data_IF_719342014772
#
_entry.id   IF_719342014772
#
_cell.length_a   1.000
_cell.length_b   1.000
_cell.length_c   1.000
_cell.angle_alpha   90.00
_cell.angle_beta   90.00
_cell.angle_gamma   90.00
#
_symmetry.space_group_name_H-M   'P 1'
#
loop_
_entity.id
_entity.type
_entity.pdbx_description
1 polymer ?
#
# COMPACT_ATOMS: atom_id res chain seq x y z
N UNK A 1 -27.38 52.12 -27.02
CA UNK A 1 -25.75 51.72 -26.66
C UNK A 1 -25.11 51.96 -25.33
N UNK A 2 -25.27 50.69 -24.58
CA UNK A 2 -25.11 51.05 -23.07
C UNK A 2 -24.09 49.59 -23.02
N UNK A 3 -23.01 49.67 -22.95
CA UNK A 3 -21.71 49.11 -22.83
C UNK A 3 -21.51 48.24 -21.66
N UNK A 4 -21.68 47.02 -21.84
CA UNK A 4 -21.62 45.85 -20.60
C UNK A 4 -20.55 45.16 -20.64
N UNK A 5 -19.43 45.67 -20.34
CA UNK A 5 -18.26 45.18 -19.87
C UNK A 5 -18.41 43.90 -18.74
N UNK A 6 -18.10 42.59 -18.92
CA UNK A 6 -17.73 41.91 -17.62
C UNK A 6 -16.77 42.29 -16.49
N UNK A 7 -17.54 43.03 -15.23
CA UNK A 7 -16.46 42.91 -14.26
C UNK A 7 -15.98 41.55 -13.91
N UNK A 8 -14.66 41.36 -14.31
CA UNK A 8 -13.65 40.08 -13.93
C UNK A 8 -13.12 40.50 -12.32
N UNK A 9 -14.14 40.23 -11.38
CA UNK A 9 -13.73 39.54 -10.00
C UNK A 9 -12.18 39.03 -9.81
N UNK A 10 -11.07 39.66 -9.97
CA UNK A 10 -9.72 39.12 -9.19
C UNK A 10 -10.26 38.46 -7.79
N UNK A 11 -10.35 37.61 -7.29
CA UNK A 11 -10.22 37.44 -6.23
C UNK A 11 -8.78 37.25 -5.32
N UNK A 12 -8.40 37.80 -4.26
CA UNK A 12 -7.40 37.46 -4.15
C UNK A 12 -7.00 36.35 -3.62
N UNK A 13 -5.09 35.96 -3.54
CA UNK A 13 -4.97 34.53 -3.50
C UNK A 13 -5.10 34.29 -1.83
N UNK A 14 -5.54 35.50 -0.52
CA UNK A 14 -5.84 34.82 0.73
C UNK A 14 -7.16 34.33 0.24
N UNK A 15 -8.36 34.62 -0.63
CA UNK A 15 -9.34 33.93 -0.33
C UNK A 15 -9.37 32.33 -0.72
N UNK A 16 -8.70 31.99 -2.02
CA UNK A 16 -8.87 30.95 -2.39
C UNK A 16 -8.21 29.57 -1.63
N UNK A 17 -7.60 30.14 -0.64
CA UNK A 17 -7.07 28.98 0.38
C UNK A 17 -8.19 29.08 1.50
N UNK A 18 -8.99 29.94 1.91
CA UNK A 18 -9.84 30.02 2.59
C UNK A 18 -11.19 28.54 2.90
N UNK A 19 -11.73 28.03 1.47
CA UNK A 19 -12.30 27.40 1.88
C UNK A 19 -11.74 26.12 2.00
N UNK A 20 -10.49 25.37 1.42
CA UNK A 20 -9.82 24.24 1.59
C UNK A 20 -9.20 24.40 3.52
N UNK A 21 -9.15 25.37 4.12
CA UNK A 21 -8.91 25.47 5.27
C UNK A 21 -10.09 25.12 5.96
N UNK A 22 -11.55 25.66 6.06
CA UNK A 22 -12.68 25.39 6.54
C UNK A 22 -13.11 23.88 6.35
N UNK A 23 -12.36 23.28 5.02
CA UNK A 23 -12.73 21.43 4.80
C UNK A 23 -11.63 20.56 6.10
N UNK A 24 -10.66 21.42 6.61
CA UNK A 24 -10.17 21.00 7.56
C UNK A 24 -10.65 20.85 9.46
N UNK A 25 -11.62 22.01 8.89
CA UNK A 25 -12.13 21.49 10.26
C UNK A 25 -13.22 20.85 10.37
N UNK A 26 -13.71 19.92 9.31
CA UNK A 26 -14.67 19.08 8.92
C UNK A 26 -14.46 18.43 10.29
N UNK A 27 -15.63 17.59 11.08
CA UNK A 27 -15.67 16.35 12.07
C UNK A 27 -15.37 15.25 11.11
N UNK A 28 -15.69 14.94 9.99
CA UNK A 28 -15.82 13.87 9.14
C UNK A 28 -14.55 13.84 8.40
N UNK A 29 -13.78 14.94 8.06
CA UNK A 29 -12.23 14.67 7.53
C UNK A 29 -11.47 14.71 8.82
N UNK A 30 -11.48 14.97 10.27
CA UNK A 30 -11.22 14.58 11.31
C UNK A 30 -11.00 13.16 11.28
N UNK A 31 -12.10 12.70 11.18
CA UNK A 31 -12.25 11.06 11.40
C UNK A 31 -11.66 10.08 10.67
N UNK A 32 -12.24 10.71 9.20
CA UNK A 32 -11.29 9.69 7.84
C UNK A 32 -9.75 10.03 8.14
N UNK A 33 -9.02 11.07 8.88
CA UNK A 33 -7.49 10.81 9.25
C UNK A 33 -7.33 9.86 10.08
N UNK A 34 -8.32 9.70 11.05
CA UNK A 34 -7.89 9.27 12.42
C UNK A 34 -7.77 8.16 11.96
N UNK A 35 -9.53 7.61 11.31
CA UNK A 35 -9.63 6.10 10.57
C UNK A 35 -8.29 5.64 9.87
N UNK A 36 -8.19 6.55 8.84
CA UNK A 36 -6.87 6.20 8.08
C UNK A 36 -5.65 5.79 8.45
N UNK A 37 -5.34 6.81 10.09
CA UNK A 37 -4.29 6.17 10.45
C UNK A 37 -4.56 4.46 11.18
N UNK A 38 -5.73 4.64 11.56
CA UNK A 38 -5.97 3.09 12.03
C UNK A 38 -5.95 1.86 11.46
N UNK A 39 -6.33 2.01 9.87
CA UNK A 39 -6.06 1.10 8.85
C UNK A 39 -4.87 0.83 8.94
N UNK A 40 -3.73 1.89 8.45
CA UNK A 40 -2.87 1.70 8.22
C UNK A 40 -1.41 0.91 9.14
N UNK A 41 -2.04 0.83 10.57
CA UNK A 41 -1.01 0.25 11.76
C UNK A 41 -0.99 -1.00 10.99
N UNK A 42 -1.79 -1.83 11.25
CA UNK A 42 -1.64 -3.35 10.68
C UNK A 42 -0.60 -4.24 9.87
N UNK A 43 -1.07 -3.47 8.70
CA UNK A 43 0.32 -3.87 7.90
C UNK A 43 2.12 -3.96 8.04
N UNK A 44 2.19 -2.55 8.45
CA UNK A 44 3.54 -3.12 9.03
C UNK A 44 3.93 -3.83 9.67
N UNK A 45 3.27 -4.17 11.29
CA UNK A 45 3.31 -4.65 12.44
C UNK A 45 3.28 -6.54 11.94
N UNK A 46 2.39 -6.61 10.92
CA UNK A 46 2.22 -8.21 10.01
C UNK A 46 3.05 -8.35 9.03
N UNK A 47 3.71 -7.13 8.19
CA UNK A 47 4.47 -7.09 7.22
C UNK A 47 6.04 -6.96 8.25
N UNK A 48 6.60 -5.82 7.84
CA UNK A 48 8.21 -5.75 7.30
C UNK A 48 8.79 -5.30 8.89
N UNK A 49 7.48 -5.05 10.16
CA UNK A 49 8.22 -5.23 11.59
C UNK A 49 7.82 -6.31 12.39
N UNK A 50 7.15 -7.27 12.06
CA UNK A 50 7.04 -9.19 12.21
C UNK A 50 8.40 -9.80 11.65
N UNK A 51 8.80 -9.42 10.57
CA UNK A 51 9.39 -9.81 9.64
C UNK A 51 11.42 -9.92 10.40
N UNK A 52 11.15 -8.29 10.98
CA UNK A 52 12.55 -7.96 11.66
C UNK A 52 12.27 -8.69 12.90
N UNK A 53 11.41 -8.82 13.56
CA UNK A 53 11.23 -9.56 15.05
C UNK A 53 11.94 -10.93 14.40
N UNK A 54 11.18 -11.96 13.44
CA UNK A 54 11.61 -13.27 12.58
C UNK A 54 13.24 -13.38 12.72
N UNK A 55 13.79 -12.03 12.21
CA UNK A 55 15.03 -12.22 11.47
C UNK A 55 16.22 -12.44 12.46
N UNK A 56 16.01 -11.37 13.49
CA UNK A 56 16.11 -11.26 15.34
C UNK A 56 16.59 -12.20 16.09
N UNK A 57 15.32 -13.06 16.02
CA UNK A 57 15.18 -13.76 16.91
C UNK A 57 16.32 -15.44 16.04
N UNK A 58 16.50 -15.15 14.89
CA UNK A 58 17.77 -16.40 14.32
C UNK A 58 16.41 -17.02 13.60
N UNK A 59 15.33 -16.89 13.26
CA UNK A 59 14.19 -17.82 12.57
C UNK A 59 14.87 -18.10 10.88
N UNK A 60 14.56 -19.55 10.23
CA UNK A 60 15.30 -19.51 8.74
C UNK A 60 14.94 -18.64 7.95
N UNK A 61 15.44 -17.97 6.89
CA UNK A 61 14.93 -17.19 5.92
C UNK A 61 13.94 -17.80 4.96
N UNK A 62 13.99 -18.96 4.79
CA UNK A 62 12.77 -19.66 4.38
C UNK A 62 11.56 -19.59 4.50
N UNK A 63 11.50 -19.66 6.01
CA UNK A 63 10.42 -19.74 6.81
C UNK A 63 9.74 -18.20 6.92
N UNK A 64 10.37 -16.97 7.14
CA UNK A 64 10.21 -15.90 6.64
C UNK A 64 10.10 -15.47 5.37
N UNK A 65 10.23 -15.88 4.40
CA UNK A 65 9.84 -15.73 3.16
C UNK A 65 7.97 -16.05 3.29
N UNK A 66 7.98 -17.23 3.41
CA UNK A 66 6.55 -18.11 3.81
C UNK A 66 5.33 -16.83 4.13
N UNK A 67 6.04 -16.36 5.70
CA UNK A 67 5.28 -15.29 6.24
C UNK A 67 4.66 -14.17 4.73
N UNK A 68 5.28 -13.92 3.78
CA UNK A 68 4.86 -13.13 2.78
C UNK A 68 2.93 -13.80 2.38
N UNK A 69 2.79 -14.60 2.91
CA UNK A 69 1.47 -15.32 2.71
C UNK A 69 0.31 -14.97 3.61
N UNK A 70 0.29 -14.03 4.68
CA UNK A 70 -0.04 -13.11 5.73
C UNK A 70 -0.74 -12.18 4.96
N UNK A 71 -0.07 -11.95 3.76
CA UNK A 71 -0.57 -10.91 2.76
C UNK A 71 -1.85 -11.65 1.64
N UNK A 72 -2.25 -12.43 2.18
CA UNK A 72 -3.61 -13.41 0.94
C UNK A 72 -4.83 -12.90 1.42
N UNK A 73 -5.63 -12.69 2.60
CA UNK A 73 -6.17 -12.12 3.05
C UNK A 73 -6.74 -10.19 2.74
N UNK A 74 -5.84 -9.91 1.93
CA UNK A 74 -5.70 -8.34 1.59
C UNK A 74 -5.99 -8.41 -0.14
N UNK A 75 -5.61 -9.63 -0.82
CA UNK A 75 -6.07 -10.06 -1.68
C UNK A 75 -7.23 -10.49 -1.97
N UNK A 76 -7.64 -11.15 -0.87
CA UNK A 76 -8.78 -11.65 -1.39
C UNK A 76 -10.28 -11.28 -0.74
N UNK A 77 -10.20 -9.97 0.33
CA UNK A 77 -11.35 -9.38 0.62
C UNK A 77 -12.50 -9.14 0.16
N UNK A 78 -12.27 -8.93 -1.39
CA UNK A 78 -13.55 -8.76 -2.31
C UNK A 78 -14.61 -10.31 -1.91
N UNK A 79 -14.02 -11.31 -2.08
CA UNK A 79 -15.11 -12.37 -1.37
C UNK A 79 -16.16 -11.81 0.00
N UNK A 80 -15.59 -11.57 0.55
CA UNK A 80 -16.73 -11.53 2.15
C UNK A 80 -16.70 -10.22 2.73
N UNK A 81 -16.63 -9.17 1.63
CA UNK A 81 -17.33 -7.53 1.47
C UNK A 81 -18.93 -7.45 1.49
N UNK A 82 -19.42 -8.36 0.51
CA UNK A 82 -21.30 -8.44 0.71
C UNK A 82 -21.22 -8.79 2.04
N UNK A 83 -20.71 -9.73 2.78
CA UNK A 83 -20.86 -9.85 4.20
C UNK A 83 -21.14 -8.69 4.97
N UNK A 84 -19.82 -8.00 4.83
CA UNK A 84 -20.20 -6.63 6.42
C UNK A 84 -21.27 -5.52 5.40
N UNK A 85 -21.62 -5.40 4.26
CA UNK A 85 -22.11 -4.60 3.90
C UNK A 85 -24.02 -5.19 4.64
N UNK A 86 -23.81 -6.77 4.68
CA UNK A 86 -25.57 -7.23 4.59
C UNK A 86 -25.74 -7.56 6.30
N UNK A 87 -24.68 -7.61 7.17
CA UNK A 87 -24.48 -7.72 8.58
C UNK A 87 -24.79 -6.32 8.93
N UNK A 88 -25.54 -6.16 10.08
CA UNK A 88 -24.79 -4.82 10.82
C UNK A 88 -25.10 -5.15 12.17
N UNK A 89 -24.17 -5.01 12.64
CA UNK A 89 -23.67 -5.33 14.08
C UNK A 89 -24.59 -4.83 15.07
N UNK A 90 -25.28 -5.52 16.20
CA UNK A 90 -26.41 -4.86 16.83
C UNK A 90 -25.96 -3.51 17.42
N UNK A 91 -25.05 -2.95 18.05
CA UNK A 91 -24.21 -1.69 18.54
C UNK A 91 -23.59 -1.00 17.70
N UNK A 92 -23.67 0.45 17.19
CA UNK A 92 -23.39 1.94 17.14
C UNK A 92 -23.16 1.80 15.78
N UNK A 93 -24.34 1.01 14.65
CA UNK A 93 -24.97 0.95 13.16
C UNK A 93 -24.00 0.21 12.64
N UNK A 94 -24.32 0.58 11.37
CA UNK A 94 -23.71 -0.43 10.83
C UNK A 94 -21.84 -0.10 9.97
N UNK A 95 -21.45 1.23 9.53
CA UNK A 95 -20.37 1.53 9.62
C UNK A 95 -19.53 1.21 11.03
N UNK A 96 -20.16 2.33 11.94
CA UNK A 96 -19.27 2.06 13.20
C UNK A 96 -19.19 0.93 13.82
N UNK A 97 -20.13 0.26 13.73
CA UNK A 97 -20.49 -1.30 14.47
C UNK A 97 -19.20 -2.19 14.18
N UNK A 98 -18.82 -2.19 12.54
CA UNK A 98 -17.68 -3.13 12.04
C UNK A 98 -16.67 -2.54 12.36
N UNK A 99 -16.27 -1.24 12.43
CA UNK A 99 -14.70 -0.53 12.60
C UNK A 99 -14.77 -1.09 13.89
N UNK A 100 -15.36 -0.73 15.38
CA UNK A 100 -15.07 -1.24 16.27
C UNK A 100 -14.93 -2.01 16.50
N UNK A 101 -15.66 -3.54 15.78
CA UNK A 101 -15.48 -4.55 15.72
C UNK A 101 -14.17 -5.01 15.44
N UNK A 102 -13.74 -4.81 13.87
CA UNK A 102 -12.46 -4.92 13.46
C UNK A 102 -11.37 -4.65 14.25
N UNK A 103 -11.69 -3.27 15.04
CA UNK A 103 -10.19 -3.00 15.73
C UNK A 103 -10.36 -3.52 17.31
N UNK A 104 -11.22 -3.95 17.60
CA UNK A 104 -11.30 -5.35 19.37
C UNK A 104 -10.52 -6.53 18.51
N UNK A 105 -10.70 -6.98 17.57
CA UNK A 105 -10.37 -7.89 17.15
C UNK A 105 -8.38 -7.73 16.70
N UNK A 106 -8.35 -6.91 16.26
CA UNK A 106 -7.20 -6.30 15.71
C UNK A 106 -6.30 -6.00 17.14
N UNK A 107 -6.93 -5.70 18.09
CA UNK A 107 -5.87 -5.51 19.46
C UNK A 107 -5.60 -6.98 19.99
N UNK A 108 -7.16 -7.78 19.98
CA UNK A 108 -6.68 -8.88 20.67
C UNK A 108 -5.95 -9.53 19.74
N UNK A 109 -5.29 -9.58 18.69
CA UNK A 109 -4.29 -10.38 17.62
C UNK A 109 -3.29 -9.71 18.13
N UNK A 110 -2.81 -8.13 18.15
CA UNK A 110 -2.04 -7.89 18.49
C UNK A 110 -1.08 -7.85 20.00
N UNK A 111 -2.03 -7.94 21.07
CA UNK A 111 -1.50 -8.67 21.79
C UNK A 111 -1.60 -10.63 22.39
N UNK A 112 -2.10 -11.13 21.47
CA UNK A 112 -1.83 -12.32 21.36
C UNK A 112 -0.59 -12.49 20.79
N UNK A 113 0.24 -11.61 19.29
CA UNK A 113 1.43 -11.72 19.18
C UNK A 113 2.61 -11.26 20.40
N UNK A 114 2.10 -10.08 20.89
CA UNK A 114 2.98 -9.93 22.16
C UNK A 114 2.82 -10.90 23.15
N UNK A 115 2.04 -11.73 23.80
CA UNK A 115 2.16 -12.55 24.43
C UNK A 115 3.19 -13.75 23.95
N UNK A 116 2.97 -14.16 22.75
CA UNK A 116 3.55 -15.08 22.43
C UNK A 116 5.09 -14.65 21.14
N UNK A 117 6.10 -15.59 21.77
CA UNK A 117 7.51 -15.41 21.01
C UNK A 117 7.85 -16.81 19.88
N UNK A 118 8.36 -15.73 18.92
CA UNK A 118 9.19 -16.62 17.92
C UNK A 118 9.63 -17.83 18.15
N UNK A 119 10.18 -17.76 19.67
CA UNK A 119 11.11 -18.88 20.28
C UNK A 119 10.04 -20.10 20.70
N UNK A 120 8.61 -19.67 21.47
CA UNK A 120 7.99 -20.55 22.04
C UNK A 120 6.83 -21.33 21.03
N UNK A 121 6.46 -20.75 19.64
CA UNK A 121 5.74 -21.16 18.44
C UNK A 121 5.65 -20.29 17.47
N UNK A 122 6.54 -20.57 16.64
CA UNK A 122 6.26 -19.77 15.21
C UNK A 122 4.82 -20.07 14.96
N UNK A 123 4.39 -21.24 14.77
CA UNK A 123 2.80 -21.69 13.97
C UNK A 123 2.15 -20.33 14.97
N UNK A 124 1.72 -20.43 16.34
CA UNK A 124 1.08 -19.74 16.58
C UNK A 124 1.13 -17.84 16.69
N UNK A 125 1.77 -17.71 16.30
CA UNK A 125 2.83 -16.14 16.26
C UNK A 125 2.16 -15.81 14.44
N UNK A 126 2.09 -17.21 13.52
CA UNK A 126 1.24 -16.92 12.29
C UNK A 126 0.10 -16.81 11.82
N UNK A 127 -0.27 -17.65 13.53
CA UNK A 127 -2.36 -17.41 13.68
C UNK A 127 -2.77 -16.21 13.58
N UNK A 128 -1.87 -15.79 14.83
CA UNK A 128 -2.30 -14.50 15.22
C UNK A 128 -2.30 -13.36 13.77
N UNK A 129 -0.61 -13.69 13.20
CA UNK A 129 -0.49 -12.89 12.45
C UNK A 129 -1.82 -12.49 10.91
N UNK A 130 -1.82 -13.81 11.00
CA UNK A 130 -2.91 -14.24 9.60
C UNK A 130 -4.43 -13.65 9.87
N UNK A 131 -4.35 -13.47 11.64
CA UNK A 131 -5.96 -12.90 11.80
C UNK A 131 -6.15 -11.85 12.03
N UNK A 132 -4.90 -10.70 11.92
CA UNK A 132 -4.57 -9.40 12.15
C UNK A 132 -4.62 -9.19 10.79
N UNK A 133 -4.21 -9.39 10.08
CA UNK A 133 -4.06 -9.21 8.32
C UNK A 133 -5.49 -9.81 7.95
N UNK A 134 -6.47 -10.68 8.06
CA UNK A 134 -7.87 -10.78 7.95
C UNK A 134 -8.82 -9.39 8.55
N UNK A 135 -8.36 -9.36 9.92
CA UNK A 135 -9.63 -8.41 10.55
C UNK A 135 -8.90 -6.94 9.89
N UNK A 136 -7.35 -6.77 9.37
CA UNK A 136 -7.32 -5.47 8.75
C UNK A 136 -7.84 -5.38 7.25
N UNK A 137 -7.65 -6.36 6.34
CA UNK A 137 -8.43 -6.50 5.27
C UNK A 137 -10.01 -5.86 5.42
N UNK A 138 -10.69 -6.70 6.24
CA UNK A 138 -11.90 -6.65 6.71
C UNK A 138 -12.44 -4.86 7.68
N UNK A 139 -11.57 -4.20 8.01
CA UNK A 139 -11.65 -2.92 8.37
C UNK A 139 -11.29 -2.13 7.40
N UNK A 140 -10.73 -2.56 6.73
CA UNK A 140 -10.27 -1.57 5.55
C UNK A 140 -11.39 -1.68 4.42
N UNK A 141 -12.21 -2.69 3.98
CA UNK A 141 -13.39 -2.50 3.77
C UNK A 141 -14.38 -1.75 4.17
N UNK A 142 -14.25 -2.14 5.48
CA UNK A 142 -15.37 -1.28 6.17
C UNK A 142 -15.02 0.30 6.48
N UNK A 143 -14.09 1.14 6.45
CA UNK A 143 -13.16 2.41 6.30
C UNK A 143 -13.47 2.91 5.16
N UNK A 144 -13.20 2.37 3.95
CA UNK A 144 -12.95 2.85 1.95
C UNK A 144 -14.77 3.19 2.23
N UNK A 145 -15.53 2.22 2.37
CA UNK A 145 -17.37 2.38 2.27
C UNK A 145 -17.19 3.86 3.30
N UNK A 146 -17.14 3.77 4.78
CA UNK A 146 -17.63 4.59 5.93
C UNK A 146 -17.05 6.23 5.01
N UNK A 147 -15.62 6.30 4.44
CA UNK A 147 -15.00 7.89 3.62
C UNK A 147 -15.96 8.02 2.50
N UNK A 148 -16.65 6.78 1.66
CA UNK A 148 -17.76 6.64 1.17
C UNK A 148 -19.05 7.32 0.78
N UNK A 149 -19.12 6.90 2.20
CA UNK A 149 -20.40 7.62 2.53
C UNK A 149 -20.69 8.82 3.34
N UNK A 150 -19.82 9.12 3.89
CA UNK A 150 -19.40 9.98 4.58
C UNK A 150 -19.31 11.52 4.40
N UNK A 151 -18.66 11.50 3.49
CA UNK A 151 -17.72 12.57 2.73
C UNK A 151 -18.90 13.86 1.96
N UNK A 152 -19.15 14.68 1.94
CA UNK A 152 -19.95 15.41 0.81
C UNK A 152 -18.96 15.63 -0.71
N UNK A 153 -19.41 16.04 -1.52
CA UNK A 153 -19.03 15.87 -2.97
C UNK A 153 -17.49 16.89 -2.88
N UNK A 154 -17.33 17.91 -1.91
CA UNK A 154 -16.66 19.25 -1.53
C UNK A 154 -15.79 18.38 -0.85
N UNK A 155 -16.19 17.77 0.10
CA UNK A 155 -15.14 17.20 0.97
C UNK A 155 -14.07 16.05 0.02
N UNK A 156 -14.94 15.02 -0.81
CA UNK A 156 -14.05 14.30 -1.41
C UNK A 156 -12.69 14.38 -1.45
N UNK A 157 -11.96 14.99 -1.87
CA UNK A 157 -10.80 15.00 -2.33
C UNK A 157 -9.80 15.48 -1.57
N UNK A 158 -10.01 15.93 -0.33
CA UNK A 158 -9.61 16.61 0.50
C UNK A 158 -9.36 15.52 2.00
N UNK A 159 -10.57 14.76 1.97
CA UNK A 159 -10.91 13.31 2.81
C UNK A 159 -9.97 12.43 2.26
N UNK A 160 -10.29 12.10 0.52
CA UNK A 160 -9.20 10.84 0.09
C UNK A 160 -7.66 11.43 0.55
N UNK A 161 -7.06 12.76 0.17
CA UNK A 161 -5.72 12.83 0.65
C UNK A 161 -5.37 12.85 2.24
N UNK A 162 -5.91 13.10 3.23
CA UNK A 162 -5.91 12.84 4.28
C UNK A 162 -6.17 11.63 4.58
N UNK A 163 -7.01 10.68 3.87
CA UNK A 163 -7.29 9.77 4.65
C UNK A 163 -5.69 8.61 4.40
N UNK A 164 -5.11 9.08 3.31
CA UNK A 164 -3.84 8.22 2.92
C UNK A 164 -3.10 9.08 3.44
N UNK A 165 -2.81 10.10 4.07
CA UNK A 165 -1.82 10.89 5.26
C UNK A 165 -1.94 10.11 5.98
N UNK A 166 -3.10 9.86 6.60
CA UNK A 166 -3.31 9.03 8.06
C UNK A 166 -2.79 7.73 7.77
N UNK A 167 -2.48 7.24 7.11
CA UNK A 167 -2.45 5.41 6.29
C UNK A 167 -0.84 5.54 6.58
N UNK A 168 -0.13 6.34 5.73
CA UNK A 168 1.28 7.03 5.82
C UNK A 168 1.94 7.22 6.90
N UNK A 169 1.44 7.71 7.82
CA UNK A 169 1.27 8.08 9.17
C UNK A 169 1.85 6.93 10.26
N UNK A 170 0.54 6.18 10.18
CA UNK A 170 0.53 4.87 10.67
C UNK A 170 1.36 3.73 10.15
N UNK A 171 2.14 3.51 9.05
CA UNK A 171 2.72 2.87 8.68
C UNK A 171 4.22 3.04 8.92
N UNK A 172 4.64 4.72 9.07
CA UNK A 172 5.53 5.60 9.54
C UNK A 172 5.95 4.61 11.08
N UNK A 173 5.06 4.96 11.86
CA UNK A 173 4.88 4.33 13.96
C UNK A 173 4.98 2.97 13.58
N UNK A 174 4.18 2.19 12.99
CA UNK A 174 4.11 0.72 13.26
C UNK A 174 5.24 0.04 12.49
N UNK A 175 6.28 0.77 11.13
CA UNK A 175 7.31 -0.31 10.70
C UNK A 175 8.15 0.64 11.10
N UNK A 176 8.41 2.10 11.56
CA UNK A 176 9.49 2.91 11.87
C UNK A 176 9.48 3.00 13.16
N UNK A 177 9.03 3.65 14.02
CA UNK A 177 8.98 3.93 15.50
C UNK A 177 8.56 2.57 15.99
N UNK A 178 8.18 1.75 15.64
CA UNK A 178 8.05 -0.09 16.30
C UNK A 178 9.45 -0.49 16.18
N UNK A 179 10.06 -0.58 15.39
CA UNK A 179 11.93 -0.96 14.89
C UNK A 179 12.02 -0.32 16.01
N UNK A 180 12.46 1.02 16.29
CA UNK A 180 13.06 2.12 17.25
C UNK A 180 12.79 1.11 19.04
N UNK A 181 11.42 1.20 19.09
CA UNK A 181 10.99 0.55 20.42
C UNK A 181 11.72 -0.48 20.73
N UNK A 182 11.42 -1.36 19.56
CA UNK A 182 11.94 -2.87 20.08
C UNK A 182 13.50 -3.12 20.15
N UNK A 183 14.14 -2.24 19.60
CA UNK A 183 15.66 -2.33 19.75
C UNK A 183 15.98 -1.66 21.61
N UNK A 184 15.32 -0.93 22.09
CA UNK A 184 15.10 -0.10 23.23
C UNK A 184 14.55 -1.47 24.33
N UNK A 185 13.66 -1.73 23.89
CA UNK A 185 12.16 -1.31 25.41
C UNK A 185 12.01 -2.94 24.79
N UNK A 186 12.03 -3.94 23.85
CA UNK A 186 12.32 -5.14 23.14
C UNK A 186 10.68 -5.66 22.86
N UNK A 187 10.05 -6.35 21.80
CA UNK A 187 8.81 -6.48 21.42
C UNK A 187 7.88 -6.48 21.84
N UNK A 188 7.11 -7.27 23.02
CA UNK A 188 6.86 -7.69 24.03
C UNK A 188 6.18 -6.09 24.10
N UNK A 189 6.58 -5.26 25.02
CA UNK A 189 6.03 -3.75 24.95
C UNK A 189 5.99 -3.16 23.71
N UNK A 190 6.40 -3.34 22.70
CA UNK A 190 6.56 -2.69 21.29
C UNK A 190 5.30 -2.91 20.91
N UNK A 191 4.60 -4.60 20.56
CA UNK A 191 3.61 -4.87 20.01
C UNK A 191 2.02 -4.28 21.41
N UNK A 192 2.63 -4.15 22.52
CA UNK A 192 1.44 -3.61 23.66
C UNK A 192 1.31 -2.76 23.21
N UNK A 193 2.49 -1.69 23.13
CA UNK A 193 2.12 -0.14 22.84
C UNK A 193 1.13 0.47 21.30
N UNK A 194 1.60 -0.87 20.18
CA UNK A 194 1.24 -0.70 18.81
C UNK A 194 -0.32 -1.08 19.28
N UNK A 195 -0.51 -2.13 19.96
CA UNK A 195 -2.12 -2.61 20.54
C UNK A 195 -2.68 -1.07 20.93
N UNK A 196 -2.53 -0.27 22.07
CA UNK A 196 -2.79 0.23 22.80
C UNK A 196 -2.91 1.54 21.43
N UNK A 197 -2.06 2.47 20.53
CA UNK A 197 -2.46 3.26 19.20
C UNK A 197 -3.81 2.98 18.48
N UNK A 198 -4.43 1.55 18.97
CA UNK A 198 -5.57 1.47 18.32
C UNK A 198 -6.55 2.13 18.75
N UNK A 199 -6.59 2.69 19.91
CA UNK A 199 -7.20 3.19 20.89
C UNK A 199 -7.68 4.60 19.96
N UNK A 200 -6.80 5.23 19.49
CA UNK A 200 -7.09 6.34 18.12
C UNK A 200 -8.31 6.09 17.64
N UNK A 201 -8.09 4.97 16.48
CA UNK A 201 -9.22 4.81 15.52
C UNK A 201 -10.94 4.27 16.55
N UNK A 202 -10.61 3.53 17.86
CA UNK A 202 -11.72 3.54 18.33
C UNK A 202 -12.68 4.37 19.07
N UNK A 203 -11.70 5.45 19.22
CA UNK A 203 -11.67 6.82 19.96
C UNK A 203 -12.71 7.47 18.48
N UNK A 204 -11.61 6.86 17.32
CA UNK A 204 -12.73 8.20 16.01
C UNK A 204 -14.11 7.36 15.86
N UNK A 205 -14.37 6.08 15.78
CA UNK A 205 -15.69 5.14 15.40
C UNK A 205 -16.25 6.10 15.95
N UNK A 206 -16.13 6.15 17.54
CA UNK A 206 -17.17 6.75 18.97
C UNK A 206 -17.39 7.57 18.47
N UNK A 207 -16.27 8.45 17.97
CA UNK A 207 -16.50 10.39 17.86
C UNK A 207 -17.13 10.59 16.13
N UNK A 208 -17.07 9.43 15.02
CA UNK A 208 -17.89 9.73 14.01
C UNK A 208 -19.36 9.15 14.15
N UNK A 209 -19.72 10.32 13.00
CA UNK A 209 -21.41 10.26 12.71
C UNK A 209 -21.38 8.79 11.87
N UNK A 210 -22.96 8.32 12.08
CA UNK A 210 -23.42 7.38 11.36
C UNK A 210 -23.70 7.52 9.77
N UNK A 211 -23.20 6.91 9.05
CA UNK A 211 -23.73 7.66 7.95
C UNK A 211 -25.37 7.29 7.57
N UNK A 212 -26.22 8.02 6.73
CA UNK A 212 -27.87 7.76 6.34
C UNK A 212 -27.33 6.24 5.51
N UNK A 213 -28.88 5.51 6.27
CA UNK A 213 -28.94 4.23 5.36
C UNK A 213 -28.82 4.82 3.48
N UNK A 214 -28.47 3.96 2.59
CA UNK A 214 -28.63 3.90 1.23
C UNK A 214 -29.68 3.69 0.82
N UNK A 215 -30.54 4.29 0.12
CA UNK A 215 -31.91 3.63 0.15
C UNK A 215 -32.06 2.13 -0.59
N UNK A 216 -30.76 1.57 -1.86
CA UNK A 216 -30.82 0.82 -1.83
C UNK A 216 -29.04 0.04 -2.05
N UNK A 217 -28.91 -1.34 -1.58
CA UNK A 217 -27.87 -2.29 -1.57
C UNK A 217 -27.70 -2.85 -3.01
N UNK A 218 -26.90 -2.76 -4.06
CA UNK A 218 -26.82 -3.74 -4.95
C UNK A 218 -27.13 -4.78 -4.70
N UNK A 219 -28.10 -5.05 -5.81
CA UNK A 219 -28.94 -6.15 -5.80
C UNK A 219 -28.66 -7.38 -5.91
N UNK A 220 -27.57 -7.80 -6.73
CA UNK A 220 -26.65 -8.81 -6.62
C UNK A 220 -24.83 -8.96 -7.06
N UNK A 221 -24.42 -9.80 -5.97
CA UNK A 221 -22.67 -10.20 -6.30
C UNK A 221 -22.79 -10.13 -8.02
N UNK A 222 -23.18 -10.71 -8.41
CA UNK A 222 -23.33 -10.58 -10.50
C UNK A 222 -22.74 -9.61 -10.66
N UNK A 223 -24.12 -8.41 -10.90
CA UNK A 223 -23.69 -6.96 -10.92
C UNK A 223 -22.75 -6.21 -10.96
N UNK A 224 -21.71 -6.75 -9.24
CA UNK A 224 -20.82 -5.66 -8.52
C UNK A 224 -19.41 -6.33 -9.04
N UNK A 225 -19.25 -7.44 -9.87
CA UNK A 225 -17.70 -8.19 -10.16
C UNK A 225 -18.28 -8.77 -11.43
N UNK A 226 -18.91 -9.80 -11.55
CA UNK A 226 -18.85 -10.23 -12.98
C UNK A 226 -18.93 -9.75 -14.34
N UNK A 227 -19.98 -8.11 -14.15
CA UNK A 227 -20.07 -7.55 -15.24
C UNK A 227 -18.73 -7.19 -15.56
N UNK A 228 -17.84 -6.07 -14.63
CA UNK A 228 -16.67 -4.95 -15.02
C UNK A 228 -15.72 -6.71 -14.87
N UNK A 229 -15.75 -7.49 -14.50
CA UNK A 229 -14.52 -8.50 -15.56
C UNK A 229 -14.63 -8.96 -16.88
N UNK A 230 -15.82 -9.29 -17.00
CA UNK A 230 -16.49 -9.55 -18.07
C UNK A 230 -16.11 -8.43 -18.81
N UNK A 231 -16.60 -7.54 -18.96
CA UNK A 231 -15.86 -6.22 -19.62
C UNK A 231 -14.75 -6.00 -19.93
N UNK A 232 -13.79 -6.49 -18.94
CA UNK A 232 -12.36 -6.34 -18.89
C UNK A 232 -11.81 -7.65 -19.93
N UNK A 233 -11.92 -8.62 -19.82
CA UNK A 233 -11.84 -9.95 -20.19
C UNK A 233 -12.38 -9.81 -21.65
N UNK A 234 -13.07 -9.06 -22.18
CA UNK A 234 -13.89 -8.95 -23.92
C UNK A 234 -12.90 -8.14 -24.35
N UNK A 235 -12.06 -7.26 -24.17
CA UNK A 235 -10.99 -6.69 -24.78
C UNK A 235 -10.05 -6.89 -25.21
N UNK A 236 -9.91 -6.43 -26.42
CA UNK A 236 -8.49 -7.49 -27.19
C UNK A 236 -6.99 -7.14 -26.62
N UNK A 237 -6.61 -7.94 -26.63
CA UNK A 237 -5.21 -7.80 -25.36
C UNK A 237 -5.48 -8.07 -23.81
N UNK A 238 -6.86 -8.11 -23.76
CA UNK A 238 -6.93 -8.29 -22.11
C UNK A 238 -5.58 -8.82 -21.57
N UNK A 239 -5.22 -10.24 -21.27
CA UNK A 239 -4.56 -11.24 -20.68
C UNK A 239 -3.42 -10.03 -21.01
N UNK A 240 -2.60 -9.88 -22.29
CA UNK A 240 -1.27 -9.38 -22.18
C UNK A 240 -1.28 -7.84 -21.01
N UNK A 241 -1.90 -7.43 -21.04
CA UNK A 241 -2.22 -6.35 -20.00
C UNK A 241 -2.25 -6.52 -18.54
N UNK A 242 -2.71 -7.63 -18.17
CA UNK A 242 -2.92 -7.89 -16.86
C UNK A 242 -1.30 -8.89 -16.47
N UNK A 243 -0.84 -9.47 -17.72
CA UNK A 243 0.59 -10.14 -17.94
C UNK A 243 1.82 -9.01 -17.59
N UNK A 244 0.95 -7.68 -18.50
CA UNK A 244 2.16 -6.55 -18.13
C UNK A 244 1.89 -6.16 -16.74
N UNK A 245 0.75 -5.72 -16.15
CA UNK A 245 0.58 -4.99 -14.70
C UNK A 245 1.45 -6.13 -13.62
N UNK A 246 1.17 -7.37 -13.91
CA UNK A 246 1.94 -8.21 -13.21
C UNK A 246 2.91 -7.79 -12.86
N UNK A 247 3.93 -8.48 -14.34
CA UNK A 247 5.40 -7.94 -14.58
C UNK A 247 5.50 -6.81 -14.24
N UNK A 248 5.23 -5.78 -14.19
CA UNK A 248 5.62 -4.31 -14.33
C UNK A 248 6.26 -4.45 -13.24
N UNK A 249 5.66 -4.76 -11.73
CA UNK A 249 6.34 -4.89 -10.58
C UNK A 249 6.83 -6.14 -10.12
N UNK A 250 7.04 -7.14 -10.77
CA UNK A 250 7.46 -8.12 -10.23
C UNK A 250 8.39 -8.13 -9.52
N UNK A 251 9.54 -7.60 -10.36
CA UNK A 251 11.41 -7.36 -9.90
C UNK A 251 10.92 -6.80 -8.42
N UNK A 252 10.75 -5.60 -8.21
CA UNK A 252 10.51 -4.67 -7.37
C UNK A 252 9.76 -5.70 -5.57
N UNK A 253 8.50 -6.61 -6.30
CA UNK A 253 8.00 -7.16 -5.39
C UNK A 253 8.70 -8.00 -4.54
N UNK A 254 9.46 -8.75 -5.30
CA UNK A 254 10.26 -9.36 -5.19
C UNK A 254 11.27 -9.06 -3.86
N UNK A 255 12.24 -7.76 -4.42
CA UNK A 255 12.86 -7.21 -3.99
C UNK A 255 12.74 -7.46 -2.22
N UNK A 256 11.36 -6.41 -2.61
CA UNK A 256 10.76 -5.80 -1.40
C UNK A 256 10.22 -7.21 -0.51
N UNK A 257 9.93 -7.97 -0.53
CA UNK A 257 9.62 -9.36 0.22
C UNK A 257 10.53 -9.27 1.25
N UNK A 258 11.92 -9.25 0.92
CA UNK A 258 13.33 -9.73 2.01
C UNK A 258 13.79 -8.26 2.14
N UNK A 259 13.87 -7.57 2.16
CA UNK A 259 14.57 -6.10 2.38
C UNK A 259 14.69 -5.83 3.77
N UNK A 260 13.68 -5.96 4.64
CA UNK A 260 13.93 -5.48 6.02
C UNK A 260 15.06 -7.03 6.32
N UNK A 261 14.86 -8.26 6.24
CA UNK A 261 16.14 -9.60 6.73
C UNK A 261 17.40 -8.80 5.89
N UNK A 262 17.26 -8.81 4.98
CA UNK A 262 18.59 -8.28 4.13
C UNK A 262 19.31 -7.54 5.09
N UNK A 263 18.53 -6.43 5.47
CA UNK A 263 19.08 -4.90 5.91
C UNK A 263 19.46 -4.99 7.37
N UNK A 264 18.69 -6.39 8.26
CA UNK A 264 19.41 -6.57 9.86
C UNK A 264 20.34 -7.72 9.35
N UNK A 265 20.03 -8.99 8.72
CA UNK A 265 20.75 -10.18 8.61
C UNK A 265 21.79 -10.34 7.77
N UNK A 266 22.22 -9.65 6.60
CA UNK A 266 22.66 -9.38 4.96
C UNK A 266 23.43 -8.43 5.28
N UNK A 267 23.18 -7.27 5.50
CA UNK A 267 23.99 -6.16 5.78
C UNK A 267 25.11 -5.81 7.08
N UNK A 268 24.08 -6.32 8.09
CA UNK A 268 24.13 -6.01 9.66
C UNK A 268 23.80 -5.16 10.15
N UNK A 269 22.82 -4.01 10.31
CA UNK A 269 22.29 -2.67 10.69
C UNK A 269 21.72 -3.29 11.68
N UNK A 270 21.34 -2.27 12.78
CA UNK A 270 20.23 -2.54 14.08
C UNK A 270 18.81 -2.29 13.74
N UNK A 271 18.15 -2.58 14.40
CA UNK A 271 16.64 -2.49 14.09
C UNK A 271 16.29 -0.45 13.77
N UNK A 272 17.48 -0.19 14.85
CA UNK A 272 16.97 1.64 15.09
C UNK A 272 17.19 2.03 13.83
N UNK A 273 18.78 1.65 12.94
CA UNK A 273 18.70 1.75 11.90
C UNK A 273 18.69 1.82 10.60
N UNK A 274 17.40 0.77 10.71
CA UNK A 274 16.71 0.48 9.62
C UNK A 274 15.36 1.11 9.52
N UNK A 275 14.42 1.23 11.23
CA UNK A 275 13.51 2.06 11.40
C UNK A 275 13.95 3.68 10.79
N UNK A 276 15.32 4.26 11.09
CA UNK A 276 15.25 5.92 10.32
C UNK A 276 15.62 5.51 9.07
N UNK A 277 16.61 5.07 8.16
CA UNK A 277 16.75 4.89 7.02
C UNK A 277 15.68 4.36 6.58
N UNK A 278 15.73 3.10 6.44
CA UNK A 278 14.78 2.19 5.68
C UNK A 278 12.94 2.87 5.61
N UNK A 279 12.95 3.36 6.90
CA UNK A 279 11.14 3.57 6.65
C UNK A 279 11.42 5.26 6.72
N UNK A 280 12.14 5.82 7.47
CA UNK A 280 11.31 7.34 7.33
C UNK A 280 12.37 8.21 6.31
N UNK A 281 13.36 8.25 6.08
CA UNK A 281 14.56 8.33 4.90
C UNK A 281 13.78 7.77 3.63
N UNK A 282 13.67 6.42 3.25
CA UNK A 282 13.05 5.71 2.31
C UNK A 282 11.12 6.47 2.28
N UNK A 283 10.49 6.90 3.23
CA UNK A 283 9.47 7.07 2.99
C UNK A 283 9.68 8.72 2.50
N UNK A 284 10.27 9.71 2.85
CA UNK A 284 10.91 11.01 2.41
C UNK A 284 10.64 10.74 0.48
N UNK A 285 12.18 9.74 0.39
CA UNK A 285 12.28 9.64 -1.03
C UNK A 285 11.32 9.32 -1.64
N UNK A 286 10.09 8.01 -1.34
CA UNK A 286 9.28 7.48 -2.04
C UNK A 286 8.01 8.68 -2.65
N UNK A 287 7.73 10.12 -1.41
CA UNK A 287 7.18 10.87 -2.09
C UNK A 287 7.67 11.75 -2.34
N UNK A 288 9.03 12.31 -2.49
CA UNK A 288 9.54 12.78 -3.75
C UNK A 288 9.57 11.88 -4.70
N UNK A 289 10.26 10.57 -4.97
CA UNK A 289 9.80 10.31 -6.14
C UNK A 289 8.32 10.40 -6.92
N UNK A 290 7.51 9.91 -6.27
CA UNK A 290 5.96 9.85 -7.01
C UNK A 290 5.70 11.71 -7.36
N UNK A 291 5.98 12.59 -6.27
CA UNK A 291 6.28 14.07 -7.09
C UNK A 291 6.69 14.43 -8.35
N UNK A 292 7.60 14.07 -8.56
CA UNK A 292 9.12 14.00 -9.66
C UNK A 292 7.97 13.39 -10.91
N UNK A 293 7.91 12.03 -10.23
CA UNK A 293 6.97 11.23 -11.39
C UNK A 293 5.78 12.11 -12.31
N UNK A 294 5.03 12.29 -11.32
CA UNK A 294 4.22 12.61 -11.48
C UNK A 294 4.16 14.71 -11.79
N UNK A 295 5.08 14.92 -12.12
CA UNK A 295 5.65 16.05 -12.61
C UNK A 295 6.33 15.84 -14.32
N UNK A 296 6.73 14.84 -14.10
CA UNK A 296 7.26 14.52 -15.71
C UNK A 296 6.31 14.03 -16.20
N UNK A 297 5.45 12.99 -15.81
CA UNK A 297 4.11 12.36 -16.77
C UNK A 297 3.21 13.62 -17.06
N UNK A 298 3.60 15.27 -16.48
CA UNK A 298 3.07 15.76 -17.56
C UNK A 298 3.46 16.47 -19.27
N UNK A 299 4.77 15.98 -19.17
CA UNK A 299 6.16 16.03 -20.12
C UNK A 299 6.35 15.04 -21.19
N UNK A 300 6.23 13.90 -20.91
CA UNK A 300 6.18 13.05 -21.33
C UNK A 300 5.36 11.56 -21.71
N UNK A 301 5.21 11.17 -22.64
CA UNK A 301 3.97 10.44 -22.93
C UNK A 301 4.22 9.05 -21.81
N UNK A 302 3.02 8.54 -21.92
CA UNK A 302 2.85 7.69 -20.22
C UNK A 302 3.74 6.23 -20.63
N UNK A 303 4.02 5.64 -22.20
CA UNK A 303 4.70 4.28 -22.47
C UNK A 303 6.12 4.77 -22.23
N UNK A 304 6.94 6.20 -22.45
CA UNK A 304 7.50 6.69 -22.10
C UNK A 304 8.45 6.54 -20.71
N UNK A 305 7.14 7.14 -19.77
CA UNK A 305 7.40 7.03 -18.74
C UNK A 305 7.63 5.67 -17.56
N UNK A 306 6.34 4.84 -18.34
CA UNK A 306 6.56 3.56 -17.69
C UNK A 306 8.11 2.42 -18.05
N UNK A 307 8.71 3.11 -19.52
CA UNK A 307 9.97 2.35 -19.82
C UNK A 307 11.05 2.85 -18.91
N UNK A 308 11.23 4.25 -18.91
CA UNK A 308 12.62 4.62 -18.16
C UNK A 308 11.97 4.43 -16.73
N UNK A 309 10.80 4.44 -16.04
CA UNK A 309 10.66 4.91 -14.41
C UNK A 309 10.37 3.34 -13.98
N UNK A 310 10.22 2.35 -14.95
CA UNK A 310 10.58 1.17 -14.84
C UNK A 310 11.92 0.28 -14.78
N UNK A 311 12.69 1.15 -15.83
CA UNK A 311 14.23 0.63 -15.76
C UNK A 311 15.23 1.10 -14.61
N UNK A 312 14.41 2.53 -14.06
CA UNK A 312 15.03 2.74 -13.05
C UNK A 312 14.55 2.40 -11.88
N UNK A 313 13.57 1.80 -11.36
CA UNK A 313 12.87 0.43 -10.99
C UNK A 313 13.75 -0.88 -10.95
N UNK A 314 14.27 -1.03 -11.74
CA UNK A 314 15.05 -2.57 -12.17
C UNK A 314 16.28 -2.19 -11.93
N UNK A 315 17.16 -1.26 -12.42
CA UNK A 315 18.50 -0.60 -11.87
C UNK A 315 18.49 -0.53 -10.06
N UNK A 316 17.47 0.23 -9.41
CA UNK A 316 17.61 0.40 -8.24
C UNK A 316 17.95 -1.02 -7.39
N UNK A 317 17.69 -2.17 -8.07
CA UNK A 317 17.59 -3.41 -7.23
C UNK A 317 19.28 -3.94 -7.30
N UNK A 318 19.80 -3.81 -8.23
CA UNK A 318 21.18 -3.42 -8.22
C UNK A 318 21.86 -2.87 -6.77
N UNK A 319 21.51 -1.88 -6.48
CA UNK A 319 22.24 -1.00 -5.70
C UNK A 319 22.04 -1.66 -4.34
N UNK A 320 20.97 -2.40 -3.86
CA UNK A 320 21.02 -3.55 -2.90
C UNK A 320 21.69 -4.56 -3.17
N UNK A 321 22.55 -4.65 -4.38
CA UNK A 321 23.49 -5.63 -4.67
C UNK A 321 24.56 -5.07 -4.19
N UNK A 322 24.95 -4.33 -4.52
CA UNK A 322 26.16 -3.16 -4.35
C UNK A 322 25.94 -3.38 -2.41
N UNK A 323 25.25 -2.89 -1.82
CA UNK A 323 24.98 -2.76 -0.13
C UNK A 323 25.70 -4.55 0.26
N UNK A 324 24.82 -5.19 -0.60
CA UNK A 324 25.62 -6.88 0.09
C UNK A 324 27.13 -7.13 0.19
N UNK A 325 27.65 -6.43 -1.14
CA UNK A 325 29.23 -6.22 -1.18
C UNK A 325 29.62 -5.41 -0.51
N UNK A 326 28.76 -4.23 0.20
CA UNK A 326 29.97 -3.75 0.88
C UNK A 326 29.75 -3.64 2.28
N UNK A 327 28.63 -4.77 2.66
CA UNK A 327 28.64 -5.11 4.57
C UNK A 327 27.94 -3.81 4.81
N UNK A 328 27.81 -3.33 6.38
CA UNK A 328 27.76 -2.73 7.32
C UNK A 328 28.15 -1.30 6.56
N UNK A 329 28.04 -0.57 5.88
CA UNK A 329 28.45 0.35 4.93
C UNK A 329 26.69 2.00 5.12
N UNK A 330 27.20 2.83 5.75
CA UNK A 330 26.27 3.99 5.71
C UNK A 330 25.80 4.74 4.65
N UNK A 331 26.47 4.29 3.69
CA UNK A 331 26.79 5.10 2.23
C UNK A 331 26.12 5.17 1.53
N UNK A 332 26.28 3.39 1.52
CA UNK A 332 25.32 2.48 0.60
C UNK A 332 24.15 2.20 1.07
N UNK A 333 23.92 2.21 2.43
CA UNK A 333 22.75 1.95 2.57
C UNK A 333 21.63 3.27 2.62
N UNK A 334 21.82 4.21 2.82
CA UNK A 334 21.76 5.88 2.66
C UNK A 334 21.34 6.05 1.02
N UNK A 335 22.08 5.53 0.04
CA UNK A 335 22.06 5.83 -1.49
C UNK A 335 20.97 4.73 -1.92
N UNK A 336 21.10 3.19 -1.13
CA UNK A 336 20.02 1.95 -1.60
C UNK A 336 18.82 2.46 -1.22
N UNK A 337 18.52 2.61 -0.20
CA UNK A 337 17.20 2.68 0.32
C UNK A 337 16.43 4.48 -0.29
N UNK A 338 17.53 5.25 -0.87
CA UNK A 338 16.87 6.77 -1.36
C UNK A 338 16.58 6.69 -2.73
N UNK A 339 17.57 5.67 -3.72
CA UNK A 339 17.53 5.01 -4.81
C UNK A 339 16.22 4.72 -4.94
N UNK A 340 16.01 2.93 -3.99
CA UNK A 340 14.70 2.21 -4.67
C UNK A 340 13.94 3.10 -3.77
N UNK A 341 13.94 3.56 -3.26
CA UNK A 341 12.02 4.34 -2.64
C UNK A 341 11.96 5.61 -4.24
N UNK A 342 12.93 6.28 -4.45
CA UNK A 342 12.75 7.18 -5.42
C UNK A 342 12.29 6.96 -6.51
N UNK A 343 12.72 5.79 -6.77
CA UNK A 343 12.49 4.99 -8.32
C UNK A 343 10.76 4.24 -8.55
N UNK A 344 11.14 3.53 -7.22
CA UNK A 344 9.43 3.01 -6.76
C UNK A 344 8.24 4.35 -6.75
N UNK A 345 8.68 5.46 -5.92
CA UNK A 345 7.76 6.63 -6.08
C UNK A 345 6.87 6.77 -7.13
N UNK A 346 8.85 7.28 -8.50
CA UNK A 346 8.52 7.34 -9.61
C UNK A 346 7.98 6.49 -10.77
N UNK A 347 8.11 5.11 -10.16
CA UNK A 347 7.46 3.91 -11.38
C UNK A 347 5.68 3.79 -10.78
N UNK A 348 5.70 4.13 -9.21
CA UNK A 348 3.45 3.78 -9.08
C UNK A 348 3.28 5.15 -9.17
N UNK A 349 3.99 6.03 -9.39
CA UNK A 349 3.02 7.12 -10.17
C UNK A 349 2.70 7.14 -11.49
N UNK A 350 3.77 6.59 -12.38
CA UNK A 350 3.31 5.87 -13.78
C UNK A 350 1.98 4.88 -13.96
N UNK A 351 2.31 3.83 -12.76
CA UNK A 351 1.63 2.61 -12.68
C UNK A 351 -0.01 2.91 -12.55
N UNK A 352 -0.09 4.01 -11.83
CA UNK A 352 -1.72 4.29 -11.18
C UNK A 352 -1.86 5.02 -12.58
N UNK A 353 -1.45 6.14 -13.15
CA UNK A 353 -1.95 6.41 -14.27
C UNK A 353 -2.16 5.60 -15.64
N UNK A 354 -1.55 4.15 -15.85
CA UNK A 354 -1.82 3.36 -16.65
C UNK A 354 -3.10 2.40 -16.34
N UNK A 355 -3.03 2.35 -14.73
CA UNK A 355 -4.29 1.19 -14.42
C UNK A 355 -5.48 2.43 -14.47
N UNK A 356 -5.39 3.80 -14.02
CA UNK A 356 -6.69 4.65 -14.23
C UNK A 356 -6.95 4.68 -15.57
N UNK A 357 -6.19 4.58 -16.69
CA UNK A 357 -6.50 4.40 -18.33
C UNK A 357 -6.68 3.42 -19.20
N UNK A 358 -7.03 1.93 -18.03
CA UNK A 358 -7.53 0.63 -18.41
C UNK A 358 -8.81 0.75 -17.77
N UNK A 359 -9.18 1.38 -17.11
CA UNK A 359 -10.62 1.42 -16.30
C UNK A 359 -11.35 2.06 -17.17
N UNK A 360 -12.44 1.37 -17.32
CA UNK A 360 -14.00 1.59 -17.61
C UNK A 360 -14.30 2.91 -16.31
N UNK A 361 -15.04 3.67 -17.41
CA UNK A 361 -16.10 4.81 -16.30
C UNK A 361 -16.90 4.32 -15.75
N UNK A 362 -17.98 3.76 -16.17
CA UNK A 362 -19.10 2.76 -15.30
C UNK A 362 -18.23 1.77 -14.28
N UNK A 363 -16.88 1.07 -14.50
CA UNK A 363 -16.72 0.22 -13.69
C UNK A 363 -15.25 0.52 -12.94
N UNK A 364 -15.07 1.72 -13.11
CA UNK A 364 -13.70 2.45 -12.72
C UNK A 364 -13.54 1.49 -11.29
N UNK A 365 -14.02 1.78 -9.95
CA UNK A 365 -13.60 1.07 -8.89
C UNK A 365 -13.50 -0.49 -8.98
N UNK A 366 -14.50 -1.44 -9.23
CA UNK A 366 -14.04 -2.52 -9.55
C UNK A 366 -12.51 -3.16 -10.42
N UNK A 367 -12.55 -2.82 -11.45
CA UNK A 367 -11.35 -2.96 -12.68
C UNK A 367 -10.37 -2.51 -11.36
N UNK A 368 -10.32 -0.80 -11.31
CA UNK A 368 -8.63 -0.36 -10.63
C UNK A 368 -8.66 -1.43 -9.78
N UNK A 369 -9.43 -1.54 -8.64
CA UNK A 369 -9.68 -2.62 -7.43
C UNK A 369 -8.76 -3.57 -7.72
N UNK A 370 -9.09 -4.78 -9.02
CA UNK A 370 -8.26 -5.52 -9.97
C UNK A 370 -7.03 -5.57 -10.01
N UNK A 371 -6.52 -4.27 -10.87
CA UNK A 371 -5.52 -4.23 -11.11
C UNK A 371 -4.61 -3.87 -9.99
N UNK A 372 -4.70 -3.37 -9.56
CA UNK A 372 -4.36 -3.16 -7.78
C UNK A 372 -4.05 -3.83 -7.08
N UNK A 373 -5.04 -4.71 -7.14
CA UNK A 373 -4.52 -6.61 -6.01
C UNK A 373 -4.00 -7.53 -7.02
N UNK A 374 -3.77 -7.55 -8.74
CA UNK A 374 -2.80 -8.43 -9.72
C UNK A 374 -1.41 -7.88 -9.25
N UNK A 375 -1.45 -6.30 -9.00
CA UNK A 375 0.63 -5.82 -8.92
C UNK A 375 0.76 -6.42 -7.52
N UNK A 376 -0.04 -6.43 -6.68
CA UNK A 376 0.67 -6.96 -5.48
C UNK A 376 0.43 -8.66 -5.30
N UNK A 377 -0.01 -9.04 -6.30
CA UNK A 377 0.33 -10.63 -6.34
C UNK A 377 1.47 -11.14 -6.45
N UNK A 378 2.21 -10.45 -7.29
CA UNK A 378 3.78 -11.19 -7.00
C UNK A 378 4.40 -11.44 -5.93
N UNK A 379 4.59 -10.13 -4.93
CA UNK A 379 4.70 -10.16 -3.66
C UNK A 379 4.25 -11.53 -2.81
N UNK A 380 2.80 -11.70 -2.64
CA UNK A 380 2.40 -12.29 -2.00
C UNK A 380 2.44 -13.95 -2.40
N UNK A 381 2.16 -14.43 -3.83
CA UNK A 381 2.64 -15.62 -3.74
C UNK A 381 4.00 -16.15 -4.16
N UNK A 382 4.30 -15.05 -4.63
CA UNK A 382 5.96 -15.50 -5.18
C UNK A 382 7.09 -15.52 -4.15
N UNK A 383 6.24 -14.44 -2.77
CA UNK A 383 7.70 -14.16 -1.76
C UNK A 383 8.18 -15.86 -1.10
N UNK A 384 7.33 -16.43 -0.95
CA UNK A 384 7.81 -18.04 -0.49
C UNK A 384 9.65 -18.21 -1.15
N UNK A 385 9.59 -18.13 -2.72
CA UNK A 385 10.18 -18.41 -3.80
C UNK A 385 11.74 -17.39 -3.47
N UNK A 386 11.52 -16.41 -2.76
CA UNK A 386 12.54 -15.18 -2.20
C UNK A 386 13.41 -16.00 -1.22
N UNK A 387 12.76 -16.69 -0.76
CA UNK A 387 13.54 -17.05 0.11
C UNK A 387 14.79 -18.54 -0.09
N UNK A 388 14.37 -18.95 -0.79
CA UNK A 388 15.13 -19.95 -1.44
C UNK A 388 16.10 -19.73 -2.31
N UNK A 389 16.24 -18.26 -3.06
CA UNK A 389 16.34 -17.54 -3.80
C UNK A 389 17.79 -17.31 -3.08
N UNK A 390 17.45 -16.76 -1.68
CA UNK A 390 18.38 -16.03 -1.47
C UNK A 390 19.40 -17.62 -0.52
N UNK A 391 18.64 -18.66 0.17
CA UNK A 391 19.84 -19.69 0.68
C UNK A 391 20.54 -20.19 -0.24
N UNK A 392 19.90 -20.39 -1.82
CA UNK A 392 20.75 -21.11 -2.53
C UNK A 392 21.92 -20.01 -3.13
N UNK A 393 21.71 -18.96 -3.20
CA UNK A 393 22.33 -17.92 -4.23
C UNK A 393 22.74 -16.75 -3.17
N UNK A 394 22.76 -16.42 -2.20
CA UNK A 394 23.35 -15.71 -1.40
C UNK A 394 22.79 -14.08 -1.60
N UNK A 395 22.58 -13.50 -0.90
CA UNK A 395 22.02 -11.57 -0.83
C UNK A 395 22.00 -11.08 -2.13
N UNK A 396 23.38 -11.31 -2.59
CA UNK A 396 24.12 -10.39 -3.58
C UNK A 396 23.13 -10.90 -5.00
N UNK A 397 23.60 -11.98 -5.13
CA UNK A 397 22.97 -13.00 -6.55
C UNK A 397 21.14 -12.91 -6.27
N UNK A 398 20.92 -12.58 -5.29
CA UNK A 398 19.00 -12.24 -5.10
C UNK A 398 18.62 -10.99 -5.94
N UNK A 399 19.40 -10.12 -5.03
CA UNK A 399 18.68 -8.34 -5.44
C UNK A 399 19.35 -8.45 -7.23
N UNK A 400 20.46 -9.38 -7.88
CA UNK A 400 20.90 -9.81 -9.35
C UNK A 400 19.40 -10.06 -10.09
N UNK A 401 18.97 -11.42 -9.06
CA UNK A 401 18.14 -11.86 -9.57
C UNK A 401 16.50 -11.11 -9.91
N UNK A 402 16.86 -10.33 -8.73
CA UNK A 402 15.50 -9.59 -8.74
C UNK A 402 15.31 -8.19 -10.21
N UNK A 403 16.44 -7.70 -10.69
CA UNK A 403 16.76 -7.03 -11.66
C UNK A 403 16.21 -7.53 -12.70
N UNK A 404 16.96 -8.96 -12.90
CA UNK A 404 16.67 -9.90 -14.20
C UNK A 404 14.96 -10.34 -14.15
N UNK A 405 14.44 -10.29 -12.75
CA UNK A 405 12.60 -10.95 -12.90
C UNK A 405 11.80 -9.24 -13.04
N UNK A 406 12.99 -8.00 -13.45
CA UNK A 406 11.77 -6.81 -13.74
C UNK A 406 12.01 -6.72 -14.89
N UNK A 407 13.29 -7.17 -16.47
CA UNK A 407 13.39 -7.42 -17.85
C UNK A 407 12.22 -7.42 -18.02
N UNK A 408 11.43 -8.81 -17.90
CA UNK A 408 10.32 -9.41 -18.89
C UNK A 408 8.85 -8.25 -19.10
N UNK A 409 8.99 -7.30 -17.85
CA UNK A 409 7.41 -6.72 -17.86
C UNK A 409 7.78 -5.59 -18.50
N UNK A 410 9.87 -4.81 -18.68
CA UNK A 410 9.91 -3.99 -19.64
C UNK A 410 9.72 -4.50 -21.47
N UNK A 411 10.29 -5.69 -21.50
CA UNK A 411 10.15 -6.29 -22.65
C UNK A 411 8.95 -6.43 -22.98
N UNK A 412 7.53 -6.59 -22.55
CA UNK A 412 6.71 -6.84 -22.75
C UNK A 412 5.64 -5.04 -22.44
N UNK A 413 6.32 -4.59 -22.15
CA UNK A 413 5.87 -3.22 -22.06
C UNK A 413 6.57 -2.65 -23.42
N UNK A 414 7.54 -3.13 -24.12
CA UNK A 414 8.09 -2.81 -25.32
C UNK A 414 7.13 -3.11 -26.02
N UNK A 415 6.88 -4.42 -26.77
CA UNK A 415 6.24 -5.04 -27.53
C UNK A 415 4.64 -4.29 -27.38
N UNK A 416 3.91 -3.74 -26.42
CA UNK A 416 2.87 -3.00 -26.43
C UNK A 416 2.45 -1.56 -26.61
N UNK A 417 4.13 -1.30 -26.74
CA UNK A 417 4.03 0.47 -26.94
C UNK A 417 3.12 1.09 -28.11
N UNK A 418 2.55 0.37 -29.06
CA UNK A 418 1.69 1.13 -30.29
C UNK A 418 0.50 1.04 -29.84
N UNK A 419 0.11 -0.07 -28.46
CA UNK A 419 -1.71 0.13 -27.88
C UNK A 419 -1.42 1.33 -26.90
N UNK A 420 -0.43 1.82 -26.58
CA UNK A 420 0.01 2.49 -25.17
C UNK A 420 0.08 3.78 -25.80
N UNK A 421 0.57 4.00 -26.87
CA UNK A 421 0.87 5.57 -27.54
C UNK A 421 0.02 5.27 -28.95
N UNK A 422 -1.13 5.68 -29.16
CA UNK A 422 -1.96 5.62 -30.17
C UNK A 422 -1.03 6.68 -31.04
N UNK A 423 -0.90 6.57 -32.24
CA UNK A 423 -0.41 7.02 -33.52
C UNK A 423 -0.74 8.40 -33.68
N UNK A 424 -0.16 9.44 -33.55
CA UNK A 424 -0.13 11.02 -33.58
C UNK A 424 -1.16 10.84 -34.82
N UNK A 425 -2.72 11.13 -34.70
CA UNK A 425 -3.27 11.39 -35.82
C UNK A 425 -4.76 10.63 -35.78
N UNK A 426 -5.35 9.56 -34.44
CA UNK A 426 -6.11 9.53 -34.64
C UNK A 426 -7.02 9.47 -33.68
N UNK A 427 -8.24 10.19 -34.22
CA UNK A 427 -8.73 11.09 -33.52
C UNK A 427 -9.56 10.28 -32.22
N UNK A 428 -9.83 10.14 -31.18
CA UNK A 428 -10.71 9.53 -30.09
C UNK A 428 -12.13 10.23 -30.53
#
# INVERSE_FOLDING_TARGET
MADSSPIIHHSSPKGALAPYLEVFKSRRVAVVLLLGFASGLPLALTGSTLQAWLTVTGVDIRTIAWFSWIGVPYLLKFLWSPLMDRFIPPWLGRRRGWIVTTQAGFVAGVLGMAATSPDDSLLLLGIFALWIAFVSASQDIVIDAYRTDILTIAERGVGAAVSVLGYRIAMLVSGGLALILADQIGWRPTYVAMAALMAIGVGAALWAPEPAMPPAVPHTLRAAVIEPLKDFFTRAGAVQILLLIMLYKFGDALAGTLTTAFLIRGAGFSLTEVGVVNKWLGFAALVTGALVGGTLLTRMSLYRALLWFGLLQAVSNLSFMFLAWAGTSYAWLVFAVGFENLASGMGTAAFVVLAMSLCNVAFSATQYALLSALASLGRVLFGPLTGELVAAFGWANFFFITFLAALPGLWLLWLLRERLEPAPGGAR
#
